data_IF_443902570345
#
_entry.id   IF_443902570345
#
_cell.length_a   1.000
_cell.length_b   1.000
_cell.length_c   1.000
_cell.angle_alpha   90.00
_cell.angle_beta   90.00
_cell.angle_gamma   90.00
#
_symmetry.space_group_name_H-M   'P 1'
#
loop_
_entity.id
_entity.type
_entity.pdbx_description
1 polymer ?
#
# COMPACT_ATOMS: atom_id res chain seq x y z
N UNK A 1 75.61 -5.47 -2.60
CA UNK A 1 74.42 -4.39 -2.19
C UNK A 1 73.16 -5.16 -2.23
N UNK A 2 72.74 -4.40 -0.72
CA UNK A 2 71.37 -5.00 -0.32
C UNK A 2 70.22 -4.31 -1.27
N UNK A 3 69.14 -5.37 -1.63
CA UNK A 3 67.54 -4.75 -1.45
C UNK A 3 66.55 -5.01 -0.23
N UNK A 4 66.54 -4.58 0.47
CA UNK A 4 65.47 -4.73 1.21
C UNK A 4 64.15 -4.73 0.64
N UNK A 5 63.56 -5.86 1.42
CA UNK A 5 61.71 -5.73 1.22
C UNK A 5 61.06 -4.76 2.35
N UNK A 6 60.23 -3.76 1.67
CA UNK A 6 58.96 -3.49 2.50
C UNK A 6 57.34 -3.71 1.94
N UNK A 7 57.21 -5.02 2.73
CA UNK A 7 55.93 -5.10 2.61
C UNK A 7 54.67 -4.19 3.14
N UNK A 8 53.54 -3.69 2.72
CA UNK A 8 52.99 -2.43 3.02
C UNK A 8 51.78 -3.26 3.61
N UNK A 9 51.60 -3.01 5.03
CA UNK A 9 50.27 -3.87 5.52
C UNK A 9 48.77 -3.40 5.54
N UNK A 10 48.01 -3.85 5.35
CA UNK A 10 46.18 -3.67 5.70
C UNK A 10 45.95 -2.19 5.92
N UNK A 11 44.38 -1.90 4.92
CA UNK A 11 43.42 -1.43 5.95
C UNK A 11 42.10 -2.67 5.41
N UNK A 12 41.70 -3.29 6.68
CA UNK A 12 40.53 -3.22 6.55
C UNK A 12 39.47 -2.11 6.66
N UNK A 13 38.15 -2.52 5.39
CA UNK A 13 37.36 -1.49 5.19
C UNK A 13 36.01 -2.44 6.15
N UNK A 14 35.62 -2.28 7.09
CA UNK A 14 34.52 -2.85 7.36
C UNK A 14 33.35 -1.77 7.66
N UNK A 15 32.70 -1.68 6.34
CA UNK A 15 31.68 -0.82 5.71
C UNK A 15 30.20 -1.68 6.79
N UNK A 16 29.99 -0.24 7.47
CA UNK A 16 28.97 -0.99 8.23
C UNK A 16 27.82 -1.66 7.48
N UNK A 17 27.07 -2.40 7.09
CA UNK A 17 25.70 -3.20 6.49
C UNK A 17 25.11 -2.97 7.56
N UNK A 18 24.55 -1.32 7.79
CA UNK A 18 23.20 -1.14 8.38
C UNK A 18 22.08 -2.05 7.64
N UNK A 19 21.45 -2.66 8.70
CA UNK A 19 20.51 -4.03 8.20
C UNK A 19 19.64 -2.79 7.91
N UNK A 20 19.17 -2.96 6.24
CA UNK A 20 17.64 -2.66 6.08
C UNK A 20 16.65 -3.32 6.73
N UNK A 21 16.22 -2.72 7.97
CA UNK A 21 15.12 -3.59 8.62
C UNK A 21 14.10 -3.15 7.57
N UNK A 22 13.32 -4.55 6.62
CA UNK A 22 13.01 -4.53 6.27
C UNK A 22 11.50 -4.16 7.19
N UNK A 23 10.75 -2.74 7.15
CA UNK A 23 9.79 -2.92 7.93
C UNK A 23 8.66 -3.64 7.43
N UNK A 24 8.29 -4.72 8.18
CA UNK A 24 7.20 -5.76 8.00
C UNK A 24 5.71 -5.11 7.71
N UNK A 25 5.21 -5.26 6.57
CA UNK A 25 4.16 -4.64 6.42
C UNK A 25 2.82 -4.48 7.42
N UNK A 26 2.24 -3.79 7.75
CA UNK A 26 1.35 -3.44 8.54
C UNK A 26 -0.07 -4.37 8.06
N UNK A 27 -0.34 -5.70 8.65
CA UNK A 27 -1.62 -6.16 7.77
C UNK A 27 -2.85 -5.60 8.45
N UNK A 28 -3.81 -5.50 8.20
CA UNK A 28 -5.41 -4.85 8.33
C UNK A 28 -5.99 -6.16 10.05
N UNK A 29 -5.71 -7.19 9.99
CA UNK A 29 -5.95 -7.92 10.66
C UNK A 29 -5.50 -7.31 12.29
N UNK A 30 -4.58 -6.49 11.97
CA UNK A 30 -3.37 -5.61 13.33
C UNK A 30 -3.78 -4.57 13.45
N UNK A 31 -4.62 -3.80 11.81
CA UNK A 31 -4.74 -2.28 12.25
C UNK A 31 -6.40 -1.87 12.64
N UNK A 32 -6.19 -0.96 13.37
CA UNK A 32 -8.15 -0.88 13.74
C UNK A 32 -7.76 0.34 12.77
N UNK A 33 -8.90 0.56 11.78
CA UNK A 33 -9.53 1.69 11.40
C UNK A 33 -10.31 2.73 12.56
N UNK A 34 -9.89 3.74 11.75
CA UNK A 34 -10.47 4.90 12.80
C UNK A 34 -11.89 5.83 11.96
N UNK A 35 -11.14 5.79 11.34
CA UNK A 35 -12.12 6.48 9.95
C UNK A 35 -11.69 6.11 8.65
N UNK A 36 -12.92 5.74 7.94
CA UNK A 36 -12.42 5.39 6.87
C UNK A 36 -14.02 6.03 6.00
N UNK A 37 -13.90 7.12 5.21
CA UNK A 37 -14.88 7.61 4.49
C UNK A 37 -15.72 6.89 3.78
N UNK A 38 -17.52 7.25 3.28
CA UNK A 38 -17.82 6.70 2.58
C UNK A 38 -17.52 6.19 1.07
N UNK A 39 -17.32 5.04 0.37
CA UNK A 39 -16.81 4.45 -1.03
C UNK A 39 -17.82 5.71 -1.36
N UNK A 40 -16.95 6.68 -2.56
CA UNK A 40 -16.82 7.54 -3.53
C UNK A 40 -17.84 6.79 -4.41
N UNK A 41 -18.84 7.04 -4.81
CA UNK A 41 -19.68 6.12 -6.12
C UNK A 41 -18.88 6.76 -7.13
N UNK A 42 -18.69 5.33 -8.08
CA UNK A 42 -18.08 5.32 -9.08
C UNK A 42 -18.84 5.07 -10.31
N UNK A 43 -18.92 6.19 -11.46
CA UNK A 43 -19.79 5.45 -12.42
C UNK A 43 -18.80 5.83 -14.06
N UNK A 44 -19.06 4.33 -14.41
CA UNK A 44 -17.78 4.11 -15.39
C UNK A 44 -18.53 4.74 -16.95
N UNK A 45 -17.56 5.18 -17.64
CA UNK A 45 -17.75 6.54 -18.53
C UNK A 45 -18.28 5.20 -19.77
N UNK A 46 -18.45 4.07 -20.38
CA UNK A 46 -18.56 2.98 -21.08
C UNK A 46 -19.94 2.59 -21.24
N UNK A 47 -19.66 1.91 -22.44
CA UNK A 47 -21.60 0.83 -22.91
C UNK A 47 -21.06 -0.79 -22.52
N UNK A 48 -19.82 -0.94 -22.57
CA UNK A 48 -19.17 -2.00 -22.69
C UNK A 48 -17.80 -2.31 -22.28
N UNK A 49 -17.19 -1.70 -21.57
CA UNK A 49 -15.93 -2.18 -20.74
C UNK A 49 -16.01 -2.28 -19.45
N UNK A 50 -17.25 -2.19 -19.04
CA UNK A 50 -17.76 -2.29 -17.27
C UNK A 50 -17.71 -3.52 -17.04
N UNK A 51 -17.93 -4.37 -17.67
CA UNK A 51 -17.91 -5.45 -17.42
C UNK A 51 -17.29 -6.98 -17.74
N UNK A 52 -15.63 -6.07 -17.99
CA UNK A 52 -14.57 -7.36 -17.89
C UNK A 52 -13.78 -6.80 -16.21
N UNK A 53 -14.61 -5.70 -15.42
CA UNK A 53 -13.52 -5.62 -14.62
C UNK A 53 -14.14 -5.92 -13.38
N UNK A 54 -15.76 -6.34 -13.46
CA UNK A 54 -16.33 -6.54 -12.57
C UNK A 54 -15.93 -8.25 -11.62
N UNK A 55 -15.77 -7.94 -10.43
CA UNK A 55 -15.14 -8.86 -9.11
C UNK A 55 -13.77 -8.78 -9.10
N UNK A 56 -12.95 -7.99 -10.37
CA UNK A 56 -11.45 -7.66 -10.08
C UNK A 56 -11.03 -7.24 -8.88
N UNK A 57 -9.75 -7.20 -8.99
CA UNK A 57 -9.51 -6.64 -7.75
C UNK A 57 -7.81 -6.23 -7.90
N UNK A 58 -7.14 -4.98 -7.41
CA UNK A 58 -6.23 -4.80 -7.09
C UNK A 58 -5.67 -3.91 -5.41
N UNK A 59 -4.31 -4.10 -5.54
CA UNK A 59 -3.88 -3.80 -4.25
C UNK A 59 -3.62 -1.94 -4.26
N UNK A 60 -3.61 -1.60 -2.83
CA UNK A 60 -2.88 0.09 -2.99
C UNK A 60 -1.89 -0.07 -1.93
N UNK A 61 -0.98 0.21 -1.66
CA UNK A 61 -0.29 0.16 -1.01
C UNK A 61 0.26 1.77 -0.56
N UNK A 62 0.22 1.90 0.56
CA UNK A 62 0.13 3.21 1.48
C UNK A 62 1.22 3.54 2.89
N UNK A 63 1.87 4.16 3.00
CA UNK A 63 2.73 4.49 4.08
C UNK A 63 1.73 4.99 5.25
N UNK A 64 1.99 4.53 6.53
CA UNK A 64 1.33 5.61 7.96
C UNK A 64 1.91 5.92 7.85
N UNK A 65 1.54 7.39 8.46
CA UNK A 65 2.23 8.57 9.22
C UNK A 65 1.99 8.55 10.29
N UNK A 66 2.47 8.82 11.52
CA UNK A 66 2.73 9.40 12.47
C UNK A 66 1.56 9.70 12.95
N UNK A 67 0.70 10.47 12.29
CA UNK A 67 -0.46 10.65 13.13
C UNK A 67 -1.65 9.66 12.79
N UNK A 68 -1.29 8.32 11.70
CA UNK A 68 -2.07 7.61 11.71
C UNK A 68 -3.23 7.85 9.95
N UNK A 69 -2.72 8.95 9.58
CA UNK A 69 -2.91 9.46 8.24
C UNK A 69 -2.40 8.46 7.27
N UNK A 70 -2.86 7.61 5.87
CA UNK A 70 -2.15 7.23 4.85
C UNK A 70 -1.21 8.63 3.91
N UNK A 71 -0.47 7.96 3.53
CA UNK A 71 0.49 8.79 2.55
C UNK A 71 1.05 8.32 1.41
N UNK A 72 1.84 8.72 0.50
CA UNK A 72 2.05 8.03 -0.68
C UNK A 72 1.76 6.40 -1.06
N UNK A 73 0.40 6.79 -1.86
CA UNK A 73 -0.74 5.82 -1.60
C UNK A 73 -0.48 5.36 -3.25
N UNK A 74 -0.30 4.17 -3.19
CA UNK A 74 0.45 3.89 -5.01
C UNK A 74 -0.70 2.41 -5.11
N UNK A 75 -1.10 2.18 -6.75
CA UNK A 75 -1.73 1.15 -6.55
C UNK A 75 -0.71 0.44 -7.17
N UNK A 76 -0.89 -1.30 -6.82
CA UNK A 76 0.07 -2.01 -7.94
C UNK A 76 0.05 -2.91 -8.90
N UNK A 77 0.60 -3.27 -9.30
CA UNK A 77 0.39 -3.55 -10.68
C UNK A 77 -1.33 -4.63 -10.77
N UNK A 78 -1.99 -4.15 -11.70
CA UNK A 78 -3.28 -4.49 -11.97
C UNK A 78 -3.92 -4.72 -13.38
N UNK A 79 -4.69 -5.21 -13.45
CA UNK A 79 -5.46 -6.00 -14.89
C UNK A 79 -6.92 -5.12 -15.51
N UNK A 80 -6.94 -4.03 -14.70
CA UNK A 80 -8.24 -3.32 -14.61
C UNK A 80 -8.19 -2.36 -15.87
N UNK A 81 -8.98 -1.96 -17.09
CA UNK A 81 -9.19 -1.21 -18.18
C UNK A 81 -9.52 -0.01 -17.64
N UNK A 82 -10.15 0.17 -16.04
CA UNK A 82 -10.49 1.46 -16.15
C UNK A 82 -9.93 2.19 -15.15
N UNK A 83 -8.58 2.89 -15.54
CA UNK A 83 -7.70 3.47 -14.98
C UNK A 83 -8.79 4.67 -13.56
N UNK A 84 -9.67 5.33 -14.10
CA UNK A 84 -10.24 6.32 -13.18
C UNK A 84 -10.82 5.66 -11.92
N UNK A 85 -11.34 4.23 -12.33
CA UNK A 85 -11.59 3.61 -11.33
C UNK A 85 -10.45 3.44 -10.10
N UNK A 86 -9.27 3.43 -10.46
CA UNK A 86 -7.60 3.41 -9.88
C UNK A 86 -7.93 4.95 -8.70
N UNK A 87 -7.93 5.54 -9.85
CA UNK A 87 -7.53 7.11 -9.41
C UNK A 87 -8.68 7.50 -7.97
N UNK A 88 -10.10 6.98 -8.23
CA UNK A 88 -11.01 6.99 -7.64
C UNK A 88 -10.80 6.45 -5.88
N UNK A 89 -10.18 5.14 -6.11
CA UNK A 89 -10.04 4.04 -5.08
C UNK A 89 -8.57 4.30 -4.25
N UNK A 90 -7.90 5.09 -4.79
CA UNK A 90 -6.36 6.14 -4.07
C UNK A 90 -7.29 7.22 -3.76
N UNK A 91 -7.84 8.19 -4.26
CA UNK A 91 -8.42 9.57 -3.47
C UNK A 91 -8.98 9.15 -2.47
N UNK A 92 -9.71 8.33 -2.23
CA UNK A 92 -10.57 7.57 -1.43
C UNK A 92 -9.63 7.17 -0.01
N UNK A 93 -9.11 5.76 -0.54
CA UNK A 93 -8.21 5.16 0.55
C UNK A 93 -7.49 6.20 0.71
N UNK A 94 -6.98 7.20 0.62
CA UNK A 94 -5.91 8.55 1.23
C UNK A 94 -5.97 9.00 2.43
N UNK A 95 -7.58 8.84 1.95
CA UNK A 95 -8.40 9.90 3.30
C UNK A 95 -8.67 8.88 4.45
N UNK A 96 -8.07 7.74 4.59
CA UNK A 96 -8.25 6.90 5.68
C UNK A 96 -7.24 7.29 6.60
N UNK A 97 -7.71 7.21 8.22
CA UNK A 97 -7.20 6.85 9.33
C UNK A 97 -7.15 5.69 10.20
N UNK A 98 -5.99 5.15 10.38
CA UNK A 98 -5.64 4.17 11.36
C UNK A 98 -5.39 4.74 12.56
N UNK A 99 -5.11 3.76 13.44
CA UNK A 99 -5.23 3.42 14.71
C UNK A 99 -2.85 3.69 14.76
N UNK A 100 -2.48 4.79 15.69
CA UNK A 100 -1.36 5.13 15.81
C UNK A 100 -0.47 3.49 16.29
N UNK A 101 -1.03 2.34 16.95
CA UNK A 101 -0.43 1.35 17.35
C UNK A 101 -1.70 -0.03 16.69
N UNK A 102 -0.58 -1.18 16.69
CA UNK A 102 -1.69 -2.04 16.02
C UNK A 102 -1.90 -2.87 17.45
N UNK A 103 -2.98 -3.67 17.29
CA UNK A 103 -3.58 -4.36 18.81
C UNK A 103 -2.54 -5.00 19.17
N UNK A 104 -1.36 -5.59 18.85
CA UNK A 104 -0.47 -6.12 19.99
C UNK A 104 0.85 -5.04 20.49
N UNK A 105 0.19 -3.76 20.23
CA UNK A 105 0.93 -2.69 20.51
C UNK A 105 2.06 -1.31 20.13
N UNK A 106 2.46 -2.01 19.00
CA UNK A 106 3.79 -1.66 18.10
C UNK A 106 3.02 -0.64 17.54
N UNK A 107 4.57 0.22 17.10
CA UNK A 107 3.68 1.35 16.44
C UNK A 107 3.25 1.15 14.86
N UNK A 108 2.29 2.06 14.47
CA UNK A 108 1.89 1.61 13.06
C UNK A 108 2.63 2.46 12.08
N UNK A 109 3.51 3.44 12.34
CA UNK A 109 4.19 4.93 11.98
C UNK A 109 5.17 4.26 11.04
N UNK A 110 4.98 4.78 9.80
CA UNK A 110 6.33 4.49 8.78
C UNK A 110 6.13 3.06 8.50
N UNK A 111 5.39 1.99 8.88
CA UNK A 111 5.02 1.21 8.05
C UNK A 111 3.84 0.91 6.68
N UNK A 112 4.19 0.05 5.74
CA UNK A 112 3.39 0.17 4.83
C UNK A 112 2.03 -0.35 5.11
N UNK A 113 0.69 -0.07 4.80
CA UNK A 113 -0.53 -0.66 4.99
C UNK A 113 -1.11 -1.23 3.41
N UNK A 114 -0.94 -1.94 3.06
CA UNK A 114 -2.10 -2.69 2.13
C UNK A 114 -3.30 -2.86 1.92
N UNK A 115 -4.18 -2.27 1.04
CA UNK A 115 -5.77 -2.05 0.50
C UNK A 115 -5.63 -3.14 -0.03
N UNK A 116 -6.40 -3.81 -0.49
CA UNK A 116 -7.31 -4.55 -1.69
C UNK A 116 -8.57 -3.51 -1.84
N UNK A 117 -8.99 -3.46 -3.26
CA UNK A 117 -9.87 -2.84 -3.71
C UNK A 117 -10.41 -3.80 -4.61
N UNK A 118 -11.40 -3.78 -4.48
CA UNK A 118 -12.51 -4.40 -5.17
C UNK A 118 -13.38 -3.76 -6.21
N UNK A 119 -13.39 -3.88 -7.30
CA UNK A 119 -14.60 -3.68 -8.31
C UNK A 119 -15.48 -4.49 -8.29
N UNK A 120 -17.25 -3.56 -7.39
CA UNK A 120 -18.26 -4.68 -7.73
C UNK A 120 -19.14 -3.70 -8.36
N UNK A 121 -20.03 -4.27 -9.47
CA UNK A 121 -21.42 -3.79 -10.02
C UNK A 121 -22.32 -3.79 -8.61
N UNK A 122 -22.90 -2.51 -8.57
CA UNK A 122 -24.08 -2.72 -7.62
C UNK A 122 -25.33 -3.30 -8.20
N UNK A 123 -26.13 -4.32 -8.43
CA UNK A 123 -27.27 -4.77 -9.15
C UNK A 123 -27.74 -3.42 -9.49
N UNK A 124 -28.48 -2.81 -10.41
CA UNK A 124 -29.58 -1.99 -11.06
C UNK A 124 -29.18 -0.63 -10.67
N UNK A 125 -28.31 -0.31 -10.25
CA UNK A 125 -28.25 1.35 -11.09
C UNK A 125 -26.26 0.93 -11.60
N UNK A 126 -26.19 2.22 -12.60
CA UNK A 126 -24.80 2.01 -13.66
C UNK A 126 -23.83 2.43 -11.98
N UNK A 127 -23.68 2.65 -11.09
CA UNK A 127 -23.07 2.92 -10.02
C UNK A 127 -21.79 1.39 -9.26
N UNK A 128 -20.76 1.98 -9.62
CA UNK A 128 -19.34 0.55 -9.07
C UNK A 128 -19.13 1.20 -7.62
N UNK A 129 -19.37 0.75 -6.36
CA UNK A 129 -19.04 0.88 -5.19
C UNK A 129 -17.66 0.14 -5.20
N UNK A 130 -16.59 1.51 -4.99
CA UNK A 130 -15.63 0.87 -4.21
C UNK A 130 -15.48 -0.06 -2.79
N UNK A 131 -15.75 -1.23 -2.96
CA UNK A 131 -15.31 -1.85 -1.59
C UNK A 131 -13.73 -1.81 -1.64
N UNK A 132 -13.04 -1.25 -0.85
CA UNK A 132 -11.79 -1.52 0.05
C UNK A 132 -12.63 -2.85 0.76
N UNK A 133 -11.65 -3.49 0.48
CA UNK A 133 -11.69 -5.18 1.63
C UNK A 133 -10.34 -5.07 2.29
N UNK A 134 -9.97 -5.10 3.35
CA UNK A 134 -9.36 -5.21 3.97
C UNK A 134 -8.40 -6.84 3.89
N UNK A 135 -7.62 -6.96 3.08
CA UNK A 135 -7.08 -7.90 2.81
C UNK A 135 -5.74 -8.52 3.56
N UNK A 136 -6.49 -10.02 4.35
CA UNK A 136 -5.36 -10.47 5.25
C UNK A 136 -5.21 -11.72 4.33
N UNK A 137 -3.53 -11.31 3.95
CA UNK A 137 -2.98 -12.63 3.39
C UNK A 137 -1.72 -13.07 4.25
#
# INVERSE_FOLDING_TARGET
MKRVWMATAAIAAAGLAGSAVATEPAYFGDIRILHQPAPSGYQPEGTTFDLEDDGKSFDIACTIAANGRLSACEAGENELYDEKFIDIALANVSQWIVAPQTVGGQSTAGRPLIVTVRFNRSDGNETADVVAVASTR
#
